data_IF_347488388813
#
_entry.id   IF_347488388813
#
_cell.length_a   1.000
_cell.length_b   1.000
_cell.length_c   1.000
_cell.angle_alpha   90.00
_cell.angle_beta   90.00
_cell.angle_gamma   90.00
#
_symmetry.space_group_name_H-M   'P 1'
#
loop_
_entity.id
_entity.type
_entity.pdbx_description
1 polymer ?
#
# COMPACT_ATOMS: atom_id res chain seq x y z
N UNK A 1 17.58 18.29 -0.54
CA UNK A 1 17.47 17.08 0.50
C UNK A 1 17.09 17.76 1.08
N UNK A 2 15.34 17.93 1.47
CA UNK A 2 15.01 18.26 2.71
C UNK A 2 14.73 17.58 4.29
N UNK A 3 15.78 17.74 4.90
CA UNK A 3 15.43 16.56 5.64
C UNK A 3 13.54 16.84 6.29
N UNK A 4 13.05 15.59 6.30
CA UNK A 4 11.87 15.34 7.25
C UNK A 4 11.55 15.81 8.78
N UNK A 5 12.64 16.62 9.12
CA UNK A 5 12.46 16.88 10.71
C UNK A 5 11.64 18.10 10.43
N UNK A 6 10.37 17.44 10.30
CA UNK A 6 8.99 18.43 10.34
C UNK A 6 7.86 17.83 11.74
N UNK A 7 7.44 18.87 12.12
CA UNK A 7 6.74 18.90 12.68
C UNK A 7 5.54 18.74 11.73
N UNK A 8 4.35 17.06 12.30
CA UNK A 8 3.28 17.19 11.73
C UNK A 8 2.16 17.41 12.23
N UNK A 9 1.12 17.64 12.42
CA UNK A 9 0.03 17.95 13.10
C UNK A 9 -1.29 17.21 13.11
N UNK A 10 -1.19 16.23 13.10
CA UNK A 10 -2.61 14.98 13.20
C UNK A 10 -3.67 15.52 13.89
N UNK A 11 -5.51 16.04 13.24
CA UNK A 11 -5.94 16.67 13.85
C UNK A 11 -7.09 15.14 13.62
N UNK A 12 -8.02 14.83 14.52
CA UNK A 12 -8.57 13.82 14.68
C UNK A 12 -9.74 14.37 15.30
N UNK A 13 -11.26 14.49 14.52
CA UNK A 13 -12.52 14.60 15.25
C UNK A 13 -13.34 13.26 14.87
N UNK A 14 -14.29 13.02 15.61
CA UNK A 14 -15.21 12.74 15.74
C UNK A 14 -15.89 13.03 15.08
N UNK A 15 -16.53 12.29 14.17
CA UNK A 15 -17.61 12.73 12.90
C UNK A 15 -19.24 12.23 13.49
N UNK A 16 -19.20 10.63 13.79
CA UNK A 16 -20.71 9.88 14.04
C UNK A 16 -20.36 8.48 14.54
N UNK A 17 -21.22 8.30 15.66
CA UNK A 17 -20.69 7.15 16.49
C UNK A 17 -22.33 6.38 16.17
N UNK A 18 -22.37 5.25 16.23
CA UNK A 18 -23.46 4.53 16.63
C UNK A 18 -23.12 3.31 17.55
N UNK A 19 -23.42 3.21 18.75
CA UNK A 19 -23.18 2.52 19.27
C UNK A 19 -24.27 0.79 19.43
N UNK A 20 -25.30 1.04 18.56
CA UNK A 20 -26.12 -0.38 18.11
C UNK A 20 -25.57 -1.32 17.28
N UNK A 21 -25.09 -0.61 16.10
CA UNK A 21 -24.15 -1.09 15.54
C UNK A 21 -22.50 -1.28 15.55
N UNK A 22 -21.89 -0.64 16.99
CA UNK A 22 -20.71 -0.78 17.12
C UNK A 22 -19.30 -0.51 16.87
N UNK A 23 -20.00 0.78 15.49
CA UNK A 23 -18.87 1.76 14.64
C UNK A 23 -18.58 3.06 15.09
N UNK A 24 -17.53 3.80 14.98
CA UNK A 24 -17.09 5.69 14.97
C UNK A 24 -16.33 5.35 13.92
N UNK A 25 -17.04 7.09 13.36
CA UNK A 25 -16.05 7.57 12.08
C UNK A 25 -15.85 8.62 12.10
N UNK A 26 -14.04 8.83 12.09
CA UNK A 26 -13.63 10.33 11.97
C UNK A 26 -13.34 10.92 10.83
N UNK A 27 -12.67 11.99 10.93
CA UNK A 27 -12.58 12.60 9.76
C UNK A 27 -10.96 13.31 10.49
N UNK A 28 -9.61 12.48 9.80
CA UNK A 28 -8.55 12.90 10.13
C UNK A 28 -7.80 13.18 8.93
N UNK A 29 -7.43 14.35 9.38
CA UNK A 29 -6.27 15.58 8.77
C UNK A 29 -4.85 15.39 9.08
N UNK A 30 -3.70 15.39 8.30
CA UNK A 30 -2.24 15.57 8.69
C UNK A 30 -1.98 17.07 8.01
N UNK A 31 -1.73 17.95 8.39
CA UNK A 31 -0.71 19.35 8.48
C UNK A 31 1.30 18.97 8.75
N UNK A 32 1.91 19.82 7.65
CA UNK A 32 3.01 19.97 8.22
C UNK A 32 3.09 21.15 8.71
N UNK A 33 3.66 21.57 9.25
CA UNK A 33 4.51 23.24 9.76
C UNK A 33 5.21 24.16 7.95
N UNK A 34 4.32 25.13 7.62
CA UNK A 34 4.90 25.64 6.05
C UNK A 34 5.78 26.59 6.98
N UNK A 35 6.43 27.51 5.58
CA UNK A 35 7.06 28.62 5.45
C UNK A 35 6.12 29.75 6.62
N UNK A 36 6.87 30.37 7.36
CA UNK A 36 6.42 31.53 8.01
C UNK A 36 5.33 30.50 9.37
N UNK A 37 5.52 29.34 9.41
CA UNK A 37 4.43 28.98 10.45
C UNK A 37 3.05 28.37 10.22
N UNK A 38 2.63 28.87 8.80
CA UNK A 38 1.51 28.34 8.46
C UNK A 38 1.21 27.26 8.05
N UNK A 39 0.15 26.05 8.34
CA UNK A 39 -0.20 24.98 8.28
C UNK A 39 -0.10 24.44 6.85
N UNK A 40 0.30 23.60 6.20
CA UNK A 40 0.27 23.52 5.02
C UNK A 40 -0.43 21.92 4.64
N UNK A 41 -1.51 21.47 4.27
CA UNK A 41 -2.45 20.04 4.01
C UNK A 41 -1.00 19.26 3.65
N UNK A 42 -1.48 17.93 4.27
CA UNK A 42 -0.72 16.91 3.72
C UNK A 42 -1.25 15.73 3.12
N UNK A 43 -2.03 15.30 3.85
CA UNK A 43 -3.15 13.97 4.03
C UNK A 43 -4.38 13.98 4.23
N UNK A 44 -5.27 13.55 3.86
CA UNK A 44 -6.95 13.95 4.35
C UNK A 44 -7.97 12.18 4.47
N UNK A 45 -8.17 11.77 5.40
CA UNK A 45 -8.84 10.31 5.26
C UNK A 45 -9.98 10.39 6.44
N UNK A 46 -11.63 9.52 5.99
CA UNK A 46 -12.21 9.08 6.59
C UNK A 46 -11.60 7.77 7.29
N UNK A 47 -11.94 7.75 8.61
CA UNK A 47 -11.63 6.63 9.35
C UNK A 47 -12.76 6.16 9.67
N UNK A 48 -13.41 4.30 9.38
CA UNK A 48 -14.48 3.97 10.62
C UNK A 48 -13.44 2.59 11.20
N UNK A 49 -13.84 2.98 12.52
CA UNK A 49 -13.63 1.87 13.43
C UNK A 49 -14.87 1.10 13.61
N UNK A 50 -14.97 -0.31 13.86
CA UNK A 50 -16.06 -1.37 14.19
C UNK A 50 -15.19 -2.39 15.28
N UNK A 51 -16.03 -2.32 16.18
CA UNK A 51 -16.01 -3.27 17.35
C UNK A 51 -16.25 -4.53 17.00
N UNK A 52 -17.18 -5.06 15.90
CA UNK A 52 -17.61 -6.39 15.60
C UNK A 52 -16.49 -6.98 14.79
N UNK A 53 -16.47 -7.97 14.49
CA UNK A 53 -15.17 -8.59 13.83
C UNK A 53 -16.69 -8.95 12.86
N UNK A 54 -16.31 -8.45 11.40
CA UNK A 54 -16.84 -9.37 10.39
C UNK A 54 -16.11 -10.50 9.71
N UNK A 55 -17.12 -11.09 9.20
CA UNK A 55 -16.68 -12.73 8.74
C UNK A 55 -15.21 -12.30 7.68
N UNK A 56 -13.97 -12.78 7.90
CA UNK A 56 -13.09 -12.24 6.91
C UNK A 56 -13.25 -12.75 5.40
N UNK A 57 -13.19 -11.99 4.53
CA UNK A 57 -13.71 -11.92 3.11
C UNK A 57 -12.33 -13.51 2.70
N UNK A 58 -12.57 -14.59 1.62
CA UNK A 58 -11.63 -15.05 0.97
C UNK A 58 -11.56 -14.81 -0.18
N UNK A 59 -10.35 -14.87 -0.82
CA UNK A 59 -9.75 -14.68 -2.06
C UNK A 59 -9.63 -16.10 -2.78
N UNK A 60 -9.73 -16.30 -3.83
CA UNK A 60 -10.07 -17.66 -4.71
C UNK A 60 -8.53 -17.90 -5.34
N UNK A 61 -7.83 -19.07 -4.73
CA UNK A 61 -7.19 -19.38 -4.05
C UNK A 61 -6.45 -19.84 -5.92
N UNK A 62 -7.49 -20.50 -6.92
CA UNK A 62 -7.09 -20.61 -8.12
C UNK A 62 -6.56 -19.57 -8.68
N UNK A 63 -6.54 -18.08 -8.29
CA UNK A 63 -6.47 -16.78 -8.83
C UNK A 63 -5.08 -16.46 -8.70
N UNK A 64 -3.99 -17.60 -7.89
CA UNK A 64 -2.85 -17.51 -7.33
C UNK A 64 -2.07 -18.64 -8.34
N UNK A 65 -2.51 -19.20 -8.90
CA UNK A 65 -1.40 -19.87 -9.94
C UNK A 65 -0.50 -19.13 -10.42
N UNK A 66 0.80 -19.05 -10.47
CA UNK A 66 2.06 -18.26 -11.13
C UNK A 66 2.36 -19.33 -12.18
N UNK A 67 2.39 -18.41 -13.28
CA UNK A 67 2.82 -18.97 -15.02
C UNK A 67 4.58 -18.71 -14.77
N UNK A 68 5.22 -18.12 -13.94
CA UNK A 68 6.50 -18.20 -13.58
C UNK A 68 6.64 -17.36 -12.51
N UNK A 69 8.14 -17.60 -11.87
CA UNK A 69 8.55 -16.67 -10.42
C UNK A 69 9.78 -16.12 -11.02
N UNK A 70 9.98 -14.82 -11.11
CA UNK A 70 10.71 -13.94 -11.03
C UNK A 70 11.01 -13.38 -9.81
N UNK A 71 12.22 -13.05 -9.46
CA UNK A 71 12.77 -12.67 -8.57
C UNK A 71 12.66 -11.04 -8.34
N UNK A 72 12.19 -10.46 -7.46
CA UNK A 72 11.88 -8.91 -7.47
C UNK A 72 13.39 -7.91 -7.40
N UNK A 73 13.98 -8.15 -7.00
CA UNK A 73 15.37 -8.19 -6.78
C UNK A 73 15.81 -6.36 -8.21
N UNK A 74 15.37 -7.27 -9.27
CA UNK A 74 15.54 -6.17 -10.21
C UNK A 74 14.92 -4.75 -9.97
N UNK A 75 13.66 -4.69 -9.71
CA UNK A 75 13.28 -3.42 -9.44
C UNK A 75 13.10 -2.65 -8.52
N UNK A 76 14.06 -3.02 -7.79
CA UNK A 76 14.98 -2.65 -6.67
C UNK A 76 16.62 -2.23 -6.89
N UNK A 77 16.76 -2.68 -7.89
CA UNK A 77 18.22 -1.99 -8.26
C UNK A 77 18.04 -1.28 -9.68
N UNK A 78 16.89 -1.06 -10.15
CA UNK A 78 16.61 -0.20 -11.56
C UNK A 78 16.43 0.73 -11.17
N UNK A 79 15.77 1.04 -10.31
CA UNK A 79 14.78 2.08 -9.41
C UNK A 79 13.64 1.89 -9.53
N UNK A 80 12.83 1.06 -10.00
CA UNK A 80 11.52 0.93 -10.26
C UNK A 80 10.77 0.77 -8.67
N UNK A 81 11.53 0.12 -8.06
CA UNK A 81 11.35 0.61 -6.36
C UNK A 81 11.92 1.32 -5.81
N UNK A 82 11.89 2.15 -5.54
CA UNK A 82 12.93 3.46 -4.70
C UNK A 82 13.44 3.06 -3.51
N UNK A 83 12.32 2.26 -2.47
CA UNK A 83 12.43 1.66 -1.18
C UNK A 83 13.41 1.48 -0.33
N UNK A 84 13.71 1.39 0.87
CA UNK A 84 14.49 1.54 1.86
C UNK A 84 14.67 -0.08 1.98
N UNK A 85 15.73 -0.83 2.55
CA UNK A 85 15.57 -1.89 2.99
C UNK A 85 14.11 -2.43 3.95
N UNK A 86 14.21 -1.48 4.84
CA UNK A 86 12.77 -2.42 5.30
C UNK A 86 11.73 -2.48 4.61
N UNK A 87 11.59 -1.89 3.46
CA UNK A 87 10.26 -1.25 2.68
C UNK A 87 10.33 -2.55 1.23
N UNK A 88 11.32 -3.13 1.25
CA UNK A 88 11.60 -4.12 0.31
C UNK A 88 11.17 -5.59 0.28
N UNK A 89 9.56 -5.36 0.66
CA UNK A 89 9.00 -6.28 0.70
C UNK A 89 8.65 -7.32 -0.63
N UNK A 90 8.27 -7.39 -1.67
CA UNK A 90 8.55 -7.56 -2.31
C UNK A 90 9.72 -8.21 -2.91
N UNK A 91 9.56 -9.84 -2.88
CA UNK A 91 10.43 -11.06 -3.13
C UNK A 91 10.43 -11.04 -4.44
N UNK A 92 9.05 -11.63 -5.07
CA UNK A 92 9.08 -12.10 -6.52
C UNK A 92 7.85 -11.65 -7.19
N UNK A 93 7.80 -11.64 -8.56
CA UNK A 93 6.71 -10.91 -9.57
C UNK A 93 6.35 -12.78 -9.67
N UNK A 94 4.68 -13.23 -9.75
CA UNK A 94 4.29 -14.42 -9.88
C UNK A 94 3.51 -14.23 -11.24
N UNK A 95 3.13 -13.19 -11.74
CA UNK A 95 2.12 -13.00 -12.56
C UNK A 95 2.43 -11.44 -12.98
N UNK A 96 1.80 -11.07 -14.29
CA UNK A 96 1.80 -9.27 -14.60
C UNK A 96 1.34 -9.93 -16.18
N UNK A 97 0.08 -10.13 -16.50
CA UNK A 97 -0.31 -10.10 -17.79
C UNK A 97 -1.95 -9.42 -17.57
N UNK A 98 -1.90 -8.95 -19.14
CA UNK A 98 -3.37 -8.55 -19.19
C UNK A 98 -3.66 -7.01 -18.26
N UNK A 99 -4.75 -7.23 -17.10
CA UNK A 99 -5.13 -6.02 -16.17
C UNK A 99 -4.69 -6.97 -14.77
N UNK A 100 -3.87 -7.96 -14.75
CA UNK A 100 -4.01 -8.72 -13.29
C UNK A 100 -1.89 -8.78 -12.71
N UNK A 101 -1.79 -8.63 -11.74
CA UNK A 101 -0.59 -8.69 -11.30
C UNK A 101 -0.62 -9.56 -9.98
N UNK A 102 0.25 -10.58 -9.82
CA UNK A 102 0.35 -11.26 -8.64
C UNK A 102 1.89 -10.99 -8.20
N UNK A 103 2.28 -10.66 -6.87
CA UNK A 103 3.33 -10.44 -6.13
C UNK A 103 3.15 -11.20 -5.10
N UNK A 104 4.80 -12.19 -4.64
CA UNK A 104 5.02 -12.96 -3.35
C UNK A 104 5.48 -11.76 -2.91
N UNK A 105 5.42 -11.33 -1.37
CA UNK A 105 5.86 -10.69 -0.09
C UNK A 105 6.59 -11.21 1.06
N UNK A 106 7.34 -10.68 2.16
CA UNK A 106 7.59 -11.13 3.11
C UNK A 106 7.94 -10.07 3.63
N UNK A 107 7.62 -9.78 4.84
CA UNK A 107 7.90 -8.34 5.65
C UNK A 107 9.48 -8.88 6.57
N UNK A 108 10.27 -8.61 6.27
CA UNK A 108 11.50 -8.66 7.44
C UNK A 108 11.03 -8.50 9.02
N UNK A 109 11.30 -9.81 9.80
CA UNK A 109 11.64 -9.57 11.10
C UNK A 109 11.99 -8.42 12.04
N UNK A 110 12.97 -8.01 11.22
CA UNK A 110 13.09 -6.60 11.66
C UNK A 110 12.25 -5.25 11.47
N UNK A 111 11.84 -5.78 10.80
CA UNK A 111 10.42 -4.28 10.70
C UNK A 111 9.51 -4.17 11.68
N UNK A 112 9.42 -5.49 12.39
CA UNK A 112 8.71 -5.75 13.81
C UNK A 112 9.20 -4.38 14.97
N UNK A 113 10.55 -4.35 15.08
CA UNK A 113 11.29 -3.54 15.95
C UNK A 113 11.28 -1.93 15.30
N UNK A 114 11.27 -1.67 14.41
CA UNK A 114 11.12 -0.77 13.40
C UNK A 114 10.30 0.08 13.39
N UNK A 115 8.69 0.04 14.24
CA UNK A 115 7.05 0.07 13.95
C UNK A 115 7.24 1.87 14.48
N UNK A 116 8.38 1.81 14.82
CA UNK A 116 8.53 4.16 15.39
C UNK A 116 7.84 3.94 16.67
N UNK A 117 7.62 5.12 16.94
CA UNK A 117 6.95 5.65 18.53
C UNK A 117 5.91 4.89 18.76
N UNK A 118 4.46 4.34 17.81
CA UNK A 118 3.09 3.88 17.90
C UNK A 118 3.33 2.81 17.21
N UNK A 119 3.92 1.50 17.45
CA UNK A 119 4.09 0.30 17.48
C UNK A 119 2.43 -0.04 17.38
N UNK A 120 2.04 -0.84 16.24
CA UNK A 120 0.51 -1.24 15.49
C UNK A 120 0.50 -2.74 15.87
N UNK A 121 -0.39 -3.29 16.81
CA UNK A 121 -1.05 -4.92 16.32
C UNK A 121 -1.38 -5.11 15.75
N UNK A 122 -2.56 -4.33 15.38
CA UNK A 122 -3.51 -4.60 14.10
C UNK A 122 -2.98 -4.43 12.79
N UNK A 123 -1.86 -3.74 12.30
CA UNK A 123 -1.69 -2.92 11.33
C UNK A 123 0.07 -2.73 10.83
N UNK A 124 0.33 -3.70 9.83
CA UNK A 124 1.88 -4.13 9.24
C UNK A 124 2.10 -3.11 7.77
N UNK A 125 1.86 -1.43 8.40
CA UNK A 125 2.32 -0.44 7.51
C UNK A 125 3.71 -0.80 6.52
N UNK A 126 4.78 -1.38 7.00
CA UNK A 126 6.15 -1.95 6.09
C UNK A 126 4.51 -2.81 4.70
N UNK A 127 4.27 -4.02 4.85
CA UNK A 127 3.59 -5.01 4.30
C UNK A 127 2.51 -4.04 3.89
N UNK A 128 1.79 -3.22 4.23
CA UNK A 128 1.03 -2.72 3.21
C UNK A 128 1.49 -1.87 2.54
N UNK A 129 2.28 -1.05 2.20
CA UNK A 129 3.35 -0.43 1.77
C UNK A 129 3.65 -1.06 0.49
N UNK A 130 3.60 -2.56 0.04
CA UNK A 130 3.99 -3.25 -0.98
C UNK A 130 2.77 -3.34 -2.03
N UNK A 131 1.21 -3.13 -1.23
CA UNK A 131 0.05 -3.11 -2.05
C UNK A 131 0.21 -2.20 -3.02
N UNK A 132 0.77 -1.10 -2.55
CA UNK A 132 1.07 0.21 -3.25
C UNK A 132 2.62 -0.13 -4.65
N UNK A 133 2.88 -0.63 -4.04
CA UNK A 133 4.53 -1.14 -4.94
C UNK A 133 3.97 -1.76 -5.77
N UNK A 134 2.69 -2.83 -5.92
CA UNK A 134 2.42 -3.42 -7.20
C UNK A 134 1.87 -2.40 -8.40
N UNK A 135 1.50 -1.20 -7.91
CA UNK A 135 1.07 0.11 -8.99
C UNK A 135 2.35 0.40 -9.67
N UNK A 136 3.80 0.59 -8.78
CA UNK A 136 5.11 0.77 -10.06
C UNK A 136 5.42 -0.05 -10.48
N UNK A 137 5.32 -1.80 -10.08
CA UNK A 137 5.84 -2.52 -11.06
C UNK A 137 5.20 -2.65 -12.66
N UNK A 138 3.72 -2.18 -12.26
CA UNK A 138 3.26 -2.55 -13.37
C UNK A 138 3.20 -1.18 -14.07
N UNK A 139 2.94 0.04 -13.66
CA UNK A 139 3.25 1.23 -14.74
C UNK A 139 4.73 1.08 -15.27
N UNK A 140 5.82 0.48 -14.63
CA UNK A 140 7.54 0.16 -15.42
C UNK A 140 7.17 -0.82 -16.29
N UNK A 141 6.02 -1.54 -16.17
CA UNK A 141 6.16 -2.80 -17.44
C UNK A 141 5.61 -2.99 -18.45
N UNK A 142 4.26 -1.11 -18.38
CA UNK A 142 3.65 -1.20 -19.12
C UNK A 142 4.04 0.15 -19.88
N UNK A 143 4.27 1.08 -19.52
CA UNK A 143 4.10 2.43 -19.73
C UNK A 143 5.88 2.51 -19.59
N UNK A 144 7.08 1.98 -19.51
CA UNK A 144 8.29 2.26 -19.15
C UNK A 144 8.67 3.47 -18.60
N UNK A 145 7.80 3.79 -17.32
CA UNK A 145 7.75 5.24 -16.84
C UNK A 145 7.79 4.97 -15.15
N UNK A 146 8.37 5.82 -14.63
CA UNK A 146 7.79 6.29 -12.92
C UNK A 146 6.83 6.25 -12.40
N UNK A 147 6.28 5.78 -11.48
CA UNK A 147 4.97 6.34 -10.96
C UNK A 147 4.95 6.39 -9.32
N UNK A 148 3.95 7.04 -8.98
CA UNK A 148 3.84 7.38 -7.64
C UNK A 148 2.47 7.77 -6.97
N UNK A 149 2.44 6.57 -6.09
CA UNK A 149 1.08 6.54 -5.00
C UNK A 149 0.38 7.60 -5.16
N UNK A 150 -1.06 7.88 -5.61
CA UNK A 150 -1.91 9.16 -5.68
C UNK A 150 -2.49 9.49 -4.61
N UNK A 151 -3.26 8.15 -4.36
CA UNK A 151 -4.68 7.79 -3.46
C UNK A 151 -4.71 6.57 -3.20
N UNK A 152 -5.77 6.54 -2.21
CA UNK A 152 -7.27 5.26 -2.34
C UNK A 152 -8.08 6.02 -2.00
N UNK A 153 -9.29 4.92 -2.43
CA UNK A 153 -10.51 5.81 -2.85
C UNK A 153 -11.03 4.75 -1.25
N UNK A 154 -10.93 3.58 -0.58
CA UNK A 154 -11.33 3.20 0.15
C UNK A 154 -10.12 2.32 0.40
N UNK A 155 -9.70 2.05 1.84
CA UNK A 155 -8.93 0.36 2.36
C UNK A 155 -10.35 0.15 3.14
N UNK A 156 -9.69 -1.50 3.21
CA UNK A 156 -10.74 -2.12 4.63
C UNK A 156 -9.13 -3.22 5.00
N UNK A 157 -9.07 -2.88 6.22
CA UNK A 157 -8.22 -4.13 7.03
C UNK A 157 -9.06 -5.12 7.74
N UNK A 158 -8.74 -6.63 7.35
CA UNK A 158 -9.36 -7.55 8.48
C UNK A 158 -8.47 -7.46 9.03
N UNK A 159 -7.26 -7.97 8.82
CA UNK A 159 -6.37 -9.09 9.56
C UNK A 159 -4.75 -8.33 9.27
N UNK A 160 -3.78 -8.59 10.93
CA UNK A 160 -2.54 -8.21 10.50
C UNK A 160 -2.18 -8.87 9.47
N UNK A 161 -1.14 -8.66 8.72
CA UNK A 161 0.29 -8.92 8.39
C UNK A 161 1.02 -9.67 8.71
N UNK A 162 1.37 -10.75 9.19
CA UNK A 162 2.46 -10.57 10.14
C UNK A 162 3.67 -10.26 9.60
N UNK A 163 4.95 -10.22 10.41
CA UNK A 163 6.44 -10.45 10.08
C UNK A 163 6.73 -11.82 9.50
N UNK A 164 8.05 -11.30 8.95
CA UNK A 164 8.74 -12.90 9.06
C UNK A 164 8.00 -13.83 8.00
N UNK A 165 6.50 -13.82 7.53
CA UNK A 165 6.06 -14.54 6.51
C UNK A 165 5.50 -14.25 5.37
N UNK A 166 5.61 -15.01 4.90
CA UNK A 166 5.26 -15.21 3.06
C UNK A 166 3.39 -14.50 3.22
N UNK A 167 3.23 -13.65 2.36
CA UNK A 167 1.98 -12.98 1.95
C UNK A 167 1.47 -12.87 0.32
N UNK A 168 0.66 -12.80 0.45
CA UNK A 168 0.51 -12.27 -1.47
C UNK A 168 -0.07 -11.17 -1.73
N UNK A 169 -0.03 -10.69 -3.32
CA UNK A 169 -0.66 -9.66 -3.42
C UNK A 169 -1.12 -9.55 -4.55
N UNK A 170 -2.27 -9.59 -4.89
CA UNK A 170 -3.03 -9.76 -6.26
C UNK A 170 -3.95 -7.85 -6.32
N UNK A 171 -3.42 -7.70 -7.92
CA UNK A 171 -3.82 -6.15 -8.41
C UNK A 171 -4.79 -6.50 -9.16
N UNK A 172 -5.78 -5.96 -9.54
CA UNK A 172 -6.32 -5.97 -10.87
C UNK A 172 -7.15 -4.95 -11.26
N UNK A 173 -6.27 -4.36 -12.40
CA UNK A 173 -6.38 -3.24 -13.14
C UNK A 173 -8.01 -2.82 -13.53
N UNK A 174 -8.38 -1.74 -13.20
CA UNK A 174 -9.96 -1.75 -13.58
C UNK A 174 -9.88 -0.87 -15.07
N UNK A 175 -9.00 -0.15 -15.72
CA UNK A 175 -8.76 0.42 -16.26
C UNK A 175 -7.23 1.28 -16.01
N UNK A 176 -6.74 1.46 -17.46
CA UNK A 176 -5.73 2.29 -16.87
C UNK A 176 -5.15 3.16 -18.70
N UNK A 177 -4.91 4.30 -18.31
CA UNK A 177 -3.85 5.16 -19.13
C UNK A 177 -2.60 5.87 -18.95
N UNK A 178 -1.78 5.86 -19.79
CA UNK A 178 -0.60 6.85 -19.71
C UNK A 178 0.15 7.78 -18.88
N UNK A 179 -1.36 8.34 -17.81
CA UNK A 179 -0.65 8.93 -17.10
C UNK A 179 -1.65 8.27 -15.45
N UNK A 180 -2.66 7.44 -15.76
CA UNK A 180 -2.84 7.22 -14.46
C UNK A 180 -3.33 5.16 -14.78
N UNK A 181 -2.98 4.77 -12.95
CA UNK A 181 -3.46 3.49 -13.09
C UNK A 181 -4.24 3.45 -11.64
N UNK A 182 -5.16 3.37 -12.12
CA UNK A 182 -6.68 3.07 -11.05
C UNK A 182 -6.71 1.27 -10.79
N UNK A 183 -6.52 1.13 -9.72
CA UNK A 183 -6.63 -0.81 -9.71
C UNK A 183 -7.37 -0.69 -8.23
N UNK A 184 -7.89 -2.23 -7.55
CA UNK A 184 -8.42 -2.79 -6.76
C UNK A 184 -6.83 -3.95 -6.24
N UNK A 185 -6.52 -3.59 -5.01
CA UNK A 185 -5.36 -4.18 -4.89
C UNK A 185 -5.62 -5.00 -3.43
N UNK A 186 -5.14 -6.27 -3.32
CA UNK A 186 -6.10 -7.35 -2.13
C UNK A 186 -4.49 -7.66 -1.23
N UNK A 187 -4.10 -7.69 -0.05
CA UNK A 187 -3.02 -8.60 0.68
C UNK A 187 -3.83 -9.74 0.65
N UNK A 188 -3.51 -10.93 0.91
CA UNK A 188 -3.96 -12.28 0.90
C UNK A 188 -2.70 -13.39 2.30
N UNK A 189 -3.01 -14.22 2.34
CA UNK A 189 -2.36 -15.60 2.76
C UNK A 189 -2.11 -16.69 1.61
N UNK A 190 -0.96 -17.48 1.42
CA UNK A 190 -1.92 -19.09 0.71
C UNK A 190 -2.71 -19.33 0.65
N UNK A 191 -3.92 -19.72 1.78
CA UNK A 191 -5.40 -20.04 1.18
C UNK A 191 -6.09 -19.44 1.07
N UNK A 192 -5.95 -17.58 0.78
CA UNK A 192 -6.94 -16.58 -0.27
C UNK A 192 -7.54 -15.45 1.07
N UNK A 193 -7.11 -16.27 2.64
CA UNK A 193 -7.76 -15.03 3.71
C UNK A 193 -7.10 -13.82 3.74
N UNK A 194 -7.82 -13.17 3.26
CA UNK A 194 -7.86 -11.45 3.17
C UNK A 194 -7.25 -10.71 4.31
N UNK A 195 -6.06 -9.87 4.19
CA UNK A 195 -5.27 -8.83 5.10
C UNK A 195 -5.90 -7.80 4.54
N UNK A 196 -5.90 -7.04 3.96
CA UNK A 196 -6.34 -5.96 3.24
C UNK A 196 -6.70 -5.50 2.16
N UNK A 197 -7.65 -4.79 1.49
CA UNK A 197 -7.99 -4.13 0.23
C UNK A 197 -8.52 -2.80 -0.03
N UNK A 198 -7.44 -2.70 -1.03
CA UNK A 198 -7.80 -1.12 -1.53
C UNK A 198 -8.58 -0.79 -2.90
N UNK A 199 -9.23 -0.29 -2.94
CA UNK A 199 -10.35 -0.11 -3.84
C UNK A 199 -9.93 1.20 -4.60
N UNK A 200 -10.29 1.61 -5.81
CA UNK A 200 -9.00 2.53 -6.29
C UNK A 200 -8.07 3.12 -6.17
N UNK A 201 -6.93 2.12 -5.74
CA UNK A 201 -5.54 2.93 -5.57
C UNK A 201 -5.36 3.13 -6.57
N UNK A 202 -4.67 4.50 -6.84
CA UNK A 202 -4.35 5.10 -8.14
C UNK A 202 -2.73 5.40 -8.03
N UNK A 203 -1.89 5.65 -9.01
CA UNK A 203 -0.57 6.15 -9.22
C UNK A 203 -0.32 6.95 -10.66
N UNK A 204 -0.04 8.32 -10.35
CA UNK A 204 0.23 8.92 -11.08
C UNK A 204 1.76 8.74 -12.01
N UNK A 205 1.32 8.38 -13.33
CA UNK A 205 2.64 7.87 -14.11
C UNK A 205 3.52 9.18 -14.64
N UNK A 206 4.71 8.98 -14.93
CA UNK A 206 5.43 9.96 -15.60
C UNK A 206 6.75 9.49 -15.71
N UNK A 207 7.54 9.79 -17.28
CA UNK A 207 8.66 9.49 -17.43
C UNK A 207 9.67 10.02 -16.97
N UNK A 208 9.04 11.53 -16.29
CA UNK A 208 9.93 12.28 -15.07
C UNK A 208 10.38 11.65 -14.30
N UNK A 209 10.14 11.01 -13.57
CA UNK A 209 9.92 10.36 -12.68
C UNK A 209 11.52 8.99 -12.72
N UNK A 210 11.50 8.80 -13.76
CA UNK A 210 12.43 7.45 -14.33
C UNK A 210 14.00 8.54 -13.42
N UNK A 211 14.13 9.36 -13.96
CA UNK A 211 15.57 10.17 -13.44
C UNK A 211 15.53 10.49 -12.17
N UNK A 212 14.15 10.77 -11.26
CA UNK A 212 14.50 10.97 -9.48
C UNK A 212 14.73 9.76 -9.19
N UNK A 213 14.21 8.32 -9.67
CA UNK A 213 14.87 7.49 -8.87
C UNK A 213 15.97 6.53 -9.26
N UNK A 214 16.73 7.12 -10.14
CA UNK A 214 18.06 6.42 -10.40
C UNK A 214 18.79 6.65 -9.05
N UNK A 215 19.52 5.77 -8.69
CA UNK A 215 20.80 5.44 -8.17
C UNK A 215 21.79 6.20 -8.00
#
# INVERSE_FOLDING_TARGET
KSSADGLFVVDIKEMQKDEDSGWVRFDVRVSSQGPKGKPVFRYGSEIVLSNKSGTIPTFAASEIQSASEMSAAAFYEDGTLFHGPIFRNVTHLLQCEGKKLVLKCNTPASGQKNQGQFPLDMFNYFAEDACLQALLIWARKFYEAGSLPLKIQKGEFFKHIPFARDFFITMALEHSSSSKVPATVTSHDESGEIYSRFFGAEAAISKNLNQKFKR
#
